data_IF_653105096704
#
_entry.id   IF_653105096704
#
_cell.length_a   1.000
_cell.length_b   1.000
_cell.length_c   1.000
_cell.angle_alpha   90.00
_cell.angle_beta   90.00
_cell.angle_gamma   90.00
#
_symmetry.space_group_name_H-M   'P 1'
#
loop_
_entity.id
_entity.type
_entity.pdbx_description
1 polymer ?
#
# COMPACT_ATOMS: atom_id res chain seq x y z
N UNK A 1 23.66 -50.42 -0.61
CA UNK A 1 22.64 -50.87 -0.75
C UNK A 1 21.52 -49.42 -0.09
N UNK A 2 21.44 -48.37 -1.04
CA UNK A 2 20.89 -46.85 -0.85
C UNK A 2 19.61 -47.23 -0.43
N UNK A 3 18.62 -46.42 0.80
CA UNK A 3 17.49 -46.67 0.74
C UNK A 3 17.21 -45.22 0.96
N UNK A 4 16.84 -44.50 -0.25
CA UNK A 4 16.41 -42.76 0.02
C UNK A 4 15.58 -42.53 1.10
N UNK A 5 15.69 -41.66 1.92
CA UNK A 5 14.49 -41.16 2.86
C UNK A 5 13.82 -39.82 1.79
N UNK A 6 12.70 -39.95 1.49
CA UNK A 6 12.00 -39.00 0.82
C UNK A 6 11.73 -37.80 1.68
N UNK A 7 12.41 -36.32 1.01
CA UNK A 7 12.33 -35.15 2.06
C UNK A 7 10.91 -34.85 1.50
N UNK A 8 9.88 -34.53 2.90
CA UNK A 8 8.89 -33.90 2.53
C UNK A 8 8.90 -32.49 2.24
N UNK A 9 8.91 -31.94 1.35
CA UNK A 9 9.20 -30.80 0.90
C UNK A 9 7.49 -29.60 1.26
N UNK A 10 7.97 -28.57 2.37
CA UNK A 10 6.90 -27.88 2.87
C UNK A 10 6.57 -26.73 2.28
N UNK A 11 6.11 -26.46 1.08
CA UNK A 11 5.55 -25.50 0.70
C UNK A 11 4.59 -24.10 1.18
N UNK A 12 5.33 -23.06 1.49
CA UNK A 12 4.90 -22.17 2.29
C UNK A 12 4.49 -21.29 1.38
N UNK A 13 3.08 -21.32 1.44
CA UNK A 13 2.29 -20.43 0.94
C UNK A 13 2.05 -18.68 1.97
N UNK A 14 3.14 -17.76 1.66
CA UNK A 14 2.60 -16.79 2.23
C UNK A 14 2.14 -15.97 2.63
N UNK A 15 0.77 -15.73 2.76
CA UNK A 15 0.10 -14.43 3.42
C UNK A 15 0.56 -12.90 3.70
N UNK A 16 1.28 -12.22 2.99
CA UNK A 16 1.56 -11.18 3.27
C UNK A 16 1.01 -10.42 3.39
N UNK A 17 0.50 -9.55 4.84
CA UNK A 17 0.12 -8.23 4.98
C UNK A 17 1.32 -7.77 4.72
N UNK A 18 1.64 -6.56 3.46
CA UNK A 18 2.63 -5.73 3.08
C UNK A 18 2.30 -4.41 3.85
N UNK A 19 3.50 -4.05 4.74
CA UNK A 19 3.49 -2.88 4.94
C UNK A 19 3.83 -2.13 4.26
N UNK A 20 3.51 -1.13 3.74
CA UNK A 20 4.08 -0.46 2.02
C UNK A 20 5.27 -0.01 2.37
N UNK A 21 6.71 -0.72 2.31
CA UNK A 21 7.93 0.02 2.22
C UNK A 21 7.89 0.27 0.80
N UNK A 22 7.88 1.48 0.35
CA UNK A 22 8.16 1.81 -0.92
C UNK A 22 9.27 1.32 -1.69
N UNK A 23 9.07 -0.29 -2.26
CA UNK A 23 10.11 -1.27 -2.90
C UNK A 23 9.11 -1.67 -4.37
N UNK A 24 8.17 -0.94 -4.40
CA UNK A 24 7.08 -1.38 -5.67
C UNK A 24 7.24 0.18 -6.90
N UNK A 25 7.97 0.44 -7.46
CA UNK A 25 8.06 0.85 -8.82
C UNK A 25 6.86 0.30 -9.90
N UNK A 26 6.26 0.89 -9.91
CA UNK A 26 4.71 0.21 -11.22
C UNK A 26 5.28 0.11 -12.41
N UNK A 27 5.47 -1.48 -12.23
CA UNK A 27 6.37 -1.62 -13.65
C UNK A 27 7.36 -2.96 -13.29
N UNK A 28 7.59 -3.36 -12.70
CA UNK A 28 8.31 -4.20 -11.72
C UNK A 28 7.49 -6.08 -11.93
N UNK A 29 7.07 -6.65 -12.87
CA UNK A 29 6.83 -7.71 -12.71
C UNK A 29 6.92 -8.95 -12.00
N UNK A 30 6.86 -9.58 -11.15
CA UNK A 30 8.07 -9.95 -10.52
C UNK A 30 8.47 -11.11 -10.55
N UNK A 31 10.43 -10.79 -10.47
CA UNK A 31 11.03 -11.59 -11.43
C UNK A 31 10.27 -13.15 -11.69
N UNK A 32 10.84 -13.43 -13.49
CA UNK A 32 10.11 -14.33 -13.94
C UNK A 32 10.54 -15.59 -12.93
N UNK A 33 9.99 -16.33 -12.09
CA UNK A 33 9.86 -17.15 -11.58
C UNK A 33 9.43 -18.54 -12.09
N UNK A 34 10.41 -20.03 -11.99
CA UNK A 34 9.44 -20.80 -12.51
C UNK A 34 8.13 -21.12 -12.18
N UNK A 35 7.00 -21.33 -12.75
CA UNK A 35 6.07 -22.34 -11.90
C UNK A 35 5.96 -23.88 -11.36
N UNK A 36 5.07 -23.93 -10.27
CA UNK A 36 5.18 -25.27 -9.57
C UNK A 36 4.12 -26.10 -10.37
N UNK A 37 4.02 -27.26 -10.77
CA UNK A 37 2.51 -28.41 -10.71
C UNK A 37 2.21 -28.24 -9.19
N UNK A 38 1.07 -28.41 -8.89
CA UNK A 38 0.31 -28.52 -7.44
C UNK A 38 -0.62 -29.50 -7.49
N UNK A 39 -0.79 -30.37 -6.44
CA UNK A 39 -1.95 -31.77 -6.72
C UNK A 39 -2.67 -30.72 -5.33
N UNK A 40 -4.19 -31.80 -5.58
CA UNK A 40 -5.17 -31.76 -4.63
C UNK A 40 -4.94 -31.44 -3.51
N UNK A 41 -3.86 -32.06 -2.49
CA UNK A 41 -3.44 -31.89 -1.02
C UNK A 41 -2.85 -30.54 -1.23
N UNK A 42 -1.86 -29.83 -1.83
CA UNK A 42 -1.22 -28.55 -1.77
C UNK A 42 -2.61 -27.54 -1.71
N UNK A 43 -3.54 -27.70 -3.04
CA UNK A 43 -4.46 -26.41 -3.02
C UNK A 43 -5.54 -27.06 -1.85
N UNK A 44 -5.87 -28.06 -1.11
CA UNK A 44 -6.43 -28.03 -0.13
C UNK A 44 -5.97 -27.47 1.02
N UNK A 45 -4.29 -27.64 1.53
CA UNK A 45 -3.71 -27.10 2.25
C UNK A 45 -3.44 -25.97 2.48
N UNK A 46 -3.16 -25.25 1.22
CA UNK A 46 -2.98 -23.52 0.67
C UNK A 46 -4.38 -23.00 1.35
N UNK A 47 -5.60 -23.89 0.84
CA UNK A 47 -7.05 -23.24 1.02
C UNK A 47 -7.30 -23.08 2.38
N UNK A 48 -7.02 -23.94 3.02
CA UNK A 48 -7.22 -24.12 4.54
C UNK A 48 -6.36 -22.77 5.27
N UNK A 49 -4.99 -22.56 4.90
CA UNK A 49 -4.01 -21.69 5.92
C UNK A 49 -4.65 -20.48 5.08
N UNK A 50 -5.20 -19.68 4.02
CA UNK A 50 -5.65 -19.03 3.57
C UNK A 50 -6.59 -18.62 4.62
N UNK A 51 -7.53 -19.59 4.34
CA UNK A 51 -9.25 -19.20 5.07
C UNK A 51 -8.78 -19.14 7.07
N UNK A 52 -7.80 -19.68 7.21
CA UNK A 52 -7.42 -19.44 8.91
C UNK A 52 -6.83 -17.92 9.13
N UNK A 53 -5.87 -17.37 8.23
CA UNK A 53 -5.14 -16.49 8.03
C UNK A 53 -5.83 -15.05 7.82
N UNK A 54 -7.28 -15.20 6.96
CA UNK A 54 -8.13 -14.40 6.62
C UNK A 54 -8.87 -13.94 7.95
N UNK A 55 -9.22 -15.67 8.90
CA UNK A 55 -10.21 -14.94 10.29
C UNK A 55 -9.58 -14.38 11.46
N UNK A 56 -7.76 -14.62 11.41
CA UNK A 56 -6.81 -14.51 12.50
C UNK A 56 -6.46 -12.90 12.08
N UNK A 57 -6.69 -12.06 11.36
CA UNK A 57 -5.55 -11.40 10.62
C UNK A 57 -6.28 -9.92 9.81
N UNK A 58 -7.38 -10.49 9.25
CA UNK A 58 -8.29 -9.43 8.53
C UNK A 58 -9.28 -8.37 8.80
N UNK A 59 -8.97 -6.95 9.02
CA UNK A 59 -9.75 -6.63 9.77
C UNK A 59 -11.19 -6.12 10.01
N UNK A 60 -11.72 -6.90 8.77
CA UNK A 60 -13.10 -7.03 8.66
C UNK A 60 -13.55 -8.24 9.58
N UNK A 61 -13.90 -8.87 10.41
CA UNK A 61 -14.34 -10.50 10.72
C UNK A 61 -15.31 -10.94 9.76
N UNK A 62 -16.17 -10.11 9.57
CA UNK A 62 -17.64 -11.07 9.07
C UNK A 62 -16.95 -10.74 7.34
N UNK A 63 -16.47 -10.09 7.29
CA UNK A 63 -15.81 -10.05 5.41
C UNK A 63 -14.86 -11.10 5.32
N UNK A 64 -14.25 -11.50 6.59
CA UNK A 64 -13.43 -12.58 6.33
C UNK A 64 -13.74 -13.87 6.14
N UNK A 65 -14.66 -14.45 7.14
CA UNK A 65 -16.03 -15.01 7.01
C UNK A 65 -16.74 -15.73 6.14
N UNK A 66 -17.26 -14.64 5.24
CA UNK A 66 -17.80 -14.39 3.69
C UNK A 66 -16.79 -14.96 2.49
N UNK A 67 -15.33 -14.78 3.21
CA UNK A 67 -14.80 -14.93 1.75
C UNK A 67 -14.07 -16.67 2.03
N UNK A 68 -14.06 -16.50 3.73
CA UNK A 68 -13.94 -18.04 3.60
C UNK A 68 -15.19 -18.90 3.22
N UNK A 69 -16.26 -18.53 3.42
CA UNK A 69 -17.65 -19.57 2.69
C UNK A 69 -17.69 -19.67 1.33
N UNK A 70 -17.22 -17.98 0.46
CA UNK A 70 -17.58 -18.47 -0.85
C UNK A 70 -16.43 -19.04 -1.65
N UNK A 71 -14.98 -19.30 -0.63
CA UNK A 71 -14.13 -20.03 -1.35
C UNK A 71 -14.33 -21.73 -0.76
N UNK A 72 -14.98 -21.92 -0.31
CA UNK A 72 -15.66 -23.41 0.41
C UNK A 72 -16.67 -23.59 -0.65
N UNK A 73 -17.79 -22.71 -1.46
CA UNK A 73 -18.69 -22.99 -2.63
C UNK A 73 -18.08 -22.92 -3.33
N UNK A 74 -17.06 -22.35 -3.89
CA UNK A 74 -16.72 -22.56 -5.29
C UNK A 74 -15.62 -23.63 -5.22
N UNK A 75 -15.29 -24.22 -4.17
CA UNK A 75 -14.26 -25.47 -4.06
C UNK A 75 -15.22 -26.43 -4.31
N UNK A 76 -16.78 -26.77 -3.32
CA UNK A 76 -17.66 -27.83 -3.67
C UNK A 76 -17.94 -27.88 -4.96
N UNK A 77 -18.39 -26.65 -5.97
CA UNK A 77 -18.22 -26.91 -7.92
C UNK A 77 -16.81 -27.32 -8.13
N UNK A 78 -16.28 -27.24 -7.86
CA UNK A 78 -14.45 -28.03 -8.29
C UNK A 78 -14.05 -27.09 -9.16
N UNK A 79 -14.53 -25.85 -8.74
CA UNK A 79 -13.39 -24.78 -9.52
C UNK A 79 -12.31 -24.63 -9.60
N UNK A 80 -11.72 -25.00 -8.20
CA UNK A 80 -10.12 -25.28 -8.81
C UNK A 80 -9.32 -26.59 -9.00
N UNK A 81 -10.05 -27.93 -9.26
CA UNK A 81 -9.79 -29.10 -9.23
C UNK A 81 -8.54 -29.27 -10.68
N UNK A 82 -9.16 -28.58 -11.57
CA UNK A 82 -8.27 -28.44 -12.98
C UNK A 82 -6.86 -27.70 -13.15
N UNK A 83 -6.81 -26.49 -11.84
CA UNK A 83 -6.03 -25.77 -12.03
C UNK A 83 -4.67 -26.11 -10.86
N UNK A 84 -3.44 -26.85 -11.93
CA UNK A 84 -2.61 -27.36 -11.15
C UNK A 84 -1.10 -26.28 -11.35
N UNK A 85 -1.30 -25.21 -11.97
CA UNK A 85 -0.34 -24.02 -11.41
C UNK A 85 -0.10 -22.89 -10.07
N UNK A 86 0.58 -22.98 -9.99
CA UNK A 86 0.67 -22.77 -8.26
C UNK A 86 0.39 -21.10 -9.02
N UNK A 87 0.97 -20.68 -9.61
CA UNK A 87 0.87 -18.82 -10.08
C UNK A 87 -0.93 -18.99 -9.77
N UNK A 88 -1.23 -19.36 -10.88
CA UNK A 88 -2.88 -19.55 -11.85
C UNK A 88 -3.76 -19.57 -10.70
N UNK A 89 -3.26 -20.98 -9.23
CA UNK A 89 -3.97 -20.68 -8.27
C UNK A 89 -4.08 -19.40 -7.22
N UNK A 90 -2.91 -19.09 -7.21
CA UNK A 90 -2.59 -17.73 -6.40
C UNK A 90 -3.73 -16.67 -7.05
N UNK A 91 -3.30 -16.48 -8.48
CA UNK A 91 -4.17 -15.82 -9.10
C UNK A 91 -5.77 -15.63 -8.61
N UNK A 92 -5.94 -16.69 -8.96
CA UNK A 92 -7.78 -17.12 -8.73
C UNK A 92 -8.31 -17.32 -7.10
N UNK A 93 -7.68 -17.40 -6.46
CA UNK A 93 -7.71 -17.24 -4.53
C UNK A 93 -7.37 -15.65 -4.99
N UNK A 94 -6.90 -15.23 -5.38
CA UNK A 94 -6.58 -13.76 -4.75
C UNK A 94 -8.02 -12.65 -5.69
N UNK A 95 -8.32 -13.30 -6.58
CA UNK A 95 -9.32 -12.12 -7.68
C UNK A 95 -11.20 -13.09 -7.06
N UNK A 96 -11.12 -14.06 -6.26
CA UNK A 96 -12.70 -14.46 -5.69
C UNK A 96 -12.20 -14.01 -4.51
N UNK A 97 -11.36 -13.84 -3.79
CA UNK A 97 -10.94 -13.18 -1.77
C UNK A 97 -11.66 -11.53 -2.70
N UNK A 98 -10.85 -10.93 -3.73
CA UNK A 98 -11.23 -9.36 -3.82
C UNK A 98 -12.45 -9.36 -4.17
N UNK A 99 -13.64 -10.10 -5.11
CA UNK A 99 -14.67 -10.34 -5.25
C UNK A 99 -15.63 -9.73 -4.28
N UNK A 100 -15.41 -11.12 -2.93
CA UNK A 100 -15.84 -10.71 -1.85
C UNK A 100 -15.83 -9.28 -1.12
N UNK A 101 -14.41 -9.00 -0.72
CA UNK A 101 -14.11 -8.25 0.13
C UNK A 101 -14.23 -6.85 -0.56
N UNK A 102 -13.66 -6.10 -1.88
CA UNK A 102 -13.26 -5.25 -2.63
C UNK A 102 -12.49 -4.65 -2.15
N UNK A 103 -11.35 -5.47 -1.47
CA UNK A 103 -10.01 -4.78 -1.03
C UNK A 103 -9.18 -5.24 -2.24
N UNK A 104 -8.09 -4.07 -3.03
CA UNK A 104 -7.18 -4.39 -3.30
C UNK A 104 -5.74 -4.90 -2.78
N UNK A 105 -5.88 -4.20 -1.51
CA UNK A 105 -4.81 -4.59 -0.90
C UNK A 105 -4.52 -6.07 -0.38
N UNK A 106 -5.74 -6.96 -0.44
CA UNK A 106 -5.53 -8.23 0.25
C UNK A 106 -4.91 -9.13 -1.44
N UNK A 107 -4.11 -10.19 -1.17
CA UNK A 107 -3.46 -10.55 -2.58
C UNK A 107 -2.73 -12.27 -2.06
N UNK A 108 -3.35 -13.13 -2.45
CA UNK A 108 -2.12 -14.35 -2.35
C UNK A 108 -1.48 -14.23 -3.71
N UNK A 109 -0.11 -14.13 -3.21
CA UNK A 109 1.03 -14.21 -4.29
C UNK A 109 1.82 -15.71 -3.87
N UNK A 110 2.60 -16.05 -5.20
CA UNK A 110 3.69 -17.18 -5.59
C UNK A 110 4.63 -16.89 -5.12
N UNK A 111 5.70 -17.61 -4.43
CA UNK A 111 6.83 -17.72 -4.59
C UNK A 111 7.40 -19.28 -4.88
N UNK A 112 8.29 -19.46 -6.05
CA UNK A 112 8.91 -20.57 -6.12
C UNK A 112 10.08 -20.87 -4.91
N UNK A 113 10.90 -19.90 -4.72
CA UNK A 113 11.42 -20.26 -3.58
C UNK A 113 11.09 -19.64 -2.28
N UNK A 114 11.15 -20.65 -1.32
CA UNK A 114 10.69 -20.32 0.16
C UNK A 114 10.89 -18.78 0.70
N UNK A 115 9.86 -18.37 0.92
CA UNK A 115 10.09 -16.61 1.66
C UNK A 115 10.86 -17.48 2.95
N UNK A 116 11.84 -16.09 2.91
CA UNK A 116 12.84 -16.38 4.57
C UNK A 116 11.38 -16.02 6.03
N UNK A 117 11.53 -16.81 6.50
CA UNK A 117 10.71 -16.63 8.13
C UNK A 117 11.23 -14.92 8.00
N UNK A 118 9.85 -13.88 7.75
CA UNK A 118 9.95 -12.43 8.11
C UNK A 118 11.01 -12.39 9.30
N UNK A 119 11.89 -11.39 8.94
CA UNK A 119 13.18 -11.37 10.15
C UNK A 119 12.18 -10.40 11.33
N UNK A 120 12.44 -10.42 12.16
CA UNK A 120 12.33 -9.81 13.56
C UNK A 120 12.26 -8.29 12.94
N UNK A 121 11.12 -7.50 13.48
CA UNK A 121 11.17 -6.57 12.93
C UNK A 121 12.63 -5.68 13.46
N UNK A 122 13.09 -5.50 13.02
CA UNK A 122 14.59 -4.81 13.52
C UNK A 122 14.21 -3.31 12.94
N UNK A 123 14.52 -2.03 13.32
CA UNK A 123 15.07 -0.85 13.11
C UNK A 123 16.37 -0.80 12.22
N UNK A 124 15.90 -0.25 11.18
CA UNK A 124 16.93 -0.07 10.05
C UNK A 124 18.43 0.54 10.81
N UNK A 125 19.62 -0.19 10.02
CA UNK A 125 20.95 0.74 10.21
C UNK A 125 20.57 1.40 9.83
N UNK A 126 21.71 2.28 10.78
CA UNK A 126 22.28 4.20 9.71
C UNK A 126 22.38 4.27 8.59
N UNK A 127 23.24 2.98 7.86
CA UNK A 127 23.39 2.76 6.38
C UNK A 127 22.26 2.43 5.61
N UNK A 128 21.16 1.63 6.15
CA UNK A 128 20.07 1.58 5.26
C UNK A 128 19.57 2.95 5.53
N UNK A 129 19.30 3.19 6.26
CA UNK A 129 18.27 4.67 6.05
C UNK A 129 19.02 5.32 5.53
N UNK A 130 20.70 6.01 5.49
CA UNK A 130 21.15 7.03 4.54
C UNK A 130 20.70 6.16 3.50
N UNK A 131 20.76 5.11 2.66
CA UNK A 131 21.11 4.65 1.36
C UNK A 131 19.50 4.85 0.91
N UNK A 132 18.65 4.73 1.47
CA UNK A 132 16.95 4.86 1.41
C UNK A 132 16.75 6.17 1.28
N UNK A 133 17.66 7.17 2.27
CA UNK A 133 17.30 8.41 2.03
C UNK A 133 17.76 9.16 0.46
N UNK A 134 19.07 8.48 -0.17
CA UNK A 134 19.95 9.11 -1.21
C UNK A 134 18.72 8.25 -2.04
N UNK A 135 18.35 7.15 -2.16
CA UNK A 135 17.41 6.72 -3.51
C UNK A 135 16.04 7.49 -2.99
N UNK A 136 15.52 7.77 -2.56
CA UNK A 136 14.78 8.66 -2.45
C UNK A 136 14.87 10.19 -2.88
N UNK A 137 15.97 10.78 -2.25
CA UNK A 137 16.15 12.64 -2.55
C UNK A 137 16.72 11.90 -4.74
N UNK A 138 16.77 10.78 -5.14
CA UNK A 138 16.87 11.13 -6.82
C UNK A 138 15.53 11.05 -7.29
N UNK A 139 14.80 11.35 -6.51
CA UNK A 139 13.11 11.22 -6.95
C UNK A 139 12.04 12.65 -6.03
N UNK A 140 13.10 13.00 -5.84
CA UNK A 140 12.75 14.69 -4.63
C UNK A 140 11.53 13.81 -3.98
N UNK A 141 11.74 12.81 -3.28
CA UNK A 141 10.85 12.43 -2.23
C UNK A 141 9.15 12.47 -2.96
N UNK A 142 9.23 12.18 -3.99
CA UNK A 142 7.55 11.92 -4.91
C UNK A 142 7.38 13.20 -5.47
N UNK A 143 7.74 14.63 -5.30
CA UNK A 143 7.73 15.65 -5.79
C UNK A 143 8.57 15.29 -7.69
N UNK A 144 8.06 15.03 -8.56
CA UNK A 144 8.65 15.38 -9.70
C UNK A 144 8.60 16.22 -10.75
N UNK A 145 7.39 17.32 -10.48
CA UNK A 145 7.07 18.22 -10.85
C UNK A 145 6.68 19.34 -10.33
N UNK A 146 7.60 20.63 -10.03
CA UNK A 146 6.57 21.96 -9.64
C UNK A 146 6.47 22.91 -10.11
N UNK A 147 5.82 23.45 -10.61
CA UNK A 147 5.34 24.53 -12.06
C UNK A 147 4.72 25.65 -11.61
N UNK A 148 4.34 27.34 -11.76
CA UNK A 148 3.90 28.18 -11.93
C UNK A 148 3.17 28.25 -13.17
N UNK A 149 2.03 27.69 -13.77
CA UNK A 149 1.40 27.59 -15.12
C UNK A 149 0.79 29.31 -14.86
N UNK A 150 0.59 29.48 -16.77
CA UNK A 150 -0.37 30.73 -16.47
C UNK A 150 -1.50 31.06 -15.97
N UNK A 151 -1.73 32.15 -15.48
CA UNK A 151 -2.72 32.61 -14.76
C UNK A 151 -2.66 32.39 -13.46
N UNK A 152 -1.36 32.44 -13.11
CA UNK A 152 -0.95 32.15 -11.35
C UNK A 152 -1.49 30.72 -10.95
N UNK A 153 -1.71 30.00 -11.92
CA UNK A 153 -1.84 28.57 -10.95
C UNK A 153 -0.73 27.78 -10.43
N UNK A 154 -0.38 26.84 -8.97
CA UNK A 154 0.30 26.03 -9.03
C UNK A 154 -0.18 24.70 -9.38
N UNK A 155 1.20 23.89 -9.47
CA UNK A 155 0.84 22.38 -10.63
C UNK A 155 2.06 21.55 -9.61
N UNK A 156 1.25 20.56 -9.40
CA UNK A 156 2.72 19.32 -8.51
C UNK A 156 2.27 18.42 -9.12
N UNK A 157 3.10 17.68 -10.01
CA UNK A 157 2.97 16.12 -9.88
C UNK A 157 3.45 15.41 -9.48
N UNK A 158 2.93 14.79 -8.26
CA UNK A 158 3.03 14.65 -7.12
C UNK A 158 3.14 12.56 -6.83
N UNK A 159 4.58 12.00 -6.92
CA UNK A 159 4.30 10.63 -7.23
C UNK A 159 4.11 9.54 -5.74
N UNK A 160 4.30 10.09 -4.46
CA UNK A 160 3.89 8.95 -4.23
C UNK A 160 4.47 9.84 -2.34
N UNK A 161 3.87 8.90 -1.60
CA UNK A 161 3.73 9.75 -0.02
C UNK A 161 4.74 8.75 0.81
N UNK A 162 5.54 9.59 0.71
CA UNK A 162 7.40 8.86 1.62
C UNK A 162 7.24 9.44 3.02
N UNK A 163 7.69 8.70 4.15
CA UNK A 163 7.81 9.27 5.20
C UNK A 163 7.98 10.82 5.39
N UNK A 164 8.01 11.43 6.25
CA UNK A 164 7.91 12.11 6.64
C UNK A 164 9.53 12.75 7.08
N UNK A 165 10.29 12.01 7.79
CA UNK A 165 11.66 12.25 7.91
C UNK A 165 12.51 12.07 6.63
N UNK A 166 12.29 11.93 5.93
CA UNK A 166 12.72 12.20 4.72
C UNK A 166 12.43 12.94 3.70
N UNK A 167 11.13 13.79 3.59
CA UNK A 167 10.90 14.74 2.50
C UNK A 167 10.08 15.83 3.21
N UNK A 168 10.17 16.25 4.35
CA UNK A 168 9.90 17.20 5.21
C UNK A 168 10.10 18.51 4.35
N UNK A 169 11.59 18.42 4.16
CA UNK A 169 12.11 20.01 3.79
C UNK A 169 11.63 20.36 2.67
N UNK A 170 11.88 19.44 1.50
CA UNK A 170 10.64 19.66 0.03
C UNK A 170 9.33 19.96 0.26
N UNK A 171 9.23 19.28 1.13
CA UNK A 171 7.32 19.89 1.16
C UNK A 171 7.16 21.35 1.46
N UNK A 172 8.25 21.38 2.11
CA UNK A 172 8.37 23.49 3.04
C UNK A 172 8.87 23.95 1.53
N UNK A 173 9.59 23.79 0.49
CA UNK A 173 10.32 23.94 -0.06
C UNK A 173 8.98 23.84 -1.72
N UNK A 174 8.45 23.58 -1.80
CA UNK A 174 7.11 23.34 -2.59
C UNK A 174 6.36 24.01 -2.35
N UNK A 175 5.67 24.01 -0.68
CA UNK A 175 4.63 25.37 -0.62
C UNK A 175 5.01 26.73 -0.24
N UNK A 176 6.24 26.79 -0.14
CA UNK A 176 6.81 28.31 -0.30
C UNK A 176 6.76 28.71 -1.45
N UNK A 177 7.63 28.04 -2.54
CA UNK A 177 7.58 28.26 -3.80
C UNK A 177 6.39 28.40 -4.43
N UNK A 178 5.30 28.02 -3.87
CA UNK A 178 4.38 28.11 -4.72
C UNK A 178 2.90 29.05 -4.01
N UNK A 179 3.53 29.68 -3.15
CA UNK A 179 2.74 30.32 -1.44
C UNK A 179 2.54 31.22 -2.41
N UNK A 180 2.42 32.38 -3.23
CA UNK A 180 2.02 33.14 -4.28
C UNK A 180 1.18 32.91 -5.34
N UNK A 181 0.60 31.75 -5.52
CA UNK A 181 0.02 31.58 -7.04
C UNK A 181 -1.86 31.86 -6.41
N UNK A 182 -2.96 31.69 -7.52
CA UNK A 182 -3.86 32.20 -6.73
C UNK A 182 -5.15 30.54 -6.44
N UNK A 183 -4.25 29.87 -7.25
CA UNK A 183 -4.78 28.32 -6.83
C UNK A 183 -3.48 27.33 -7.26
N UNK A 184 -4.07 26.46 -6.90
CA UNK A 184 -3.25 24.93 -6.78
C UNK A 184 -3.74 23.64 -6.98
N UNK A 185 -3.25 22.89 -7.93
CA UNK A 185 -3.57 21.57 -8.72
C UNK A 185 -2.35 20.38 -7.94
N UNK A 186 -3.00 19.66 -7.62
CA UNK A 186 -2.34 18.36 -6.95
C UNK A 186 -2.44 17.34 -7.98
N UNK A 187 -1.60 16.87 -8.83
CA UNK A 187 -1.97 15.71 -9.66
C UNK A 187 -1.28 14.63 -9.33
N UNK A 188 -2.64 13.87 -8.60
CA UNK A 188 -1.81 12.09 -8.38
C UNK A 188 -2.17 10.65 -9.13
N UNK A 189 -2.42 11.58 -10.71
CA UNK A 189 -2.66 10.16 -11.39
C UNK A 189 -2.00 9.27 -11.69
N UNK A 190 -0.76 9.29 -11.21
CA UNK A 190 0.27 8.32 -11.49
C UNK A 190 0.79 8.36 -9.99
N UNK A 191 0.06 8.53 -8.65
CA UNK A 191 0.74 8.32 -7.06
C UNK A 191 -0.08 7.00 -6.57
N UNK A 192 0.44 6.11 -6.11
CA UNK A 192 0.35 4.57 -5.92
C UNK A 192 0.15 4.53 -4.18
N UNK A 193 -0.16 5.93 -3.42
CA UNK A 193 -0.08 6.31 -2.07
C UNK A 193 1.61 6.48 -1.31
N UNK A 194 1.10 5.97 -0.19
CA UNK A 194 2.28 5.52 0.41
C UNK A 194 1.73 5.48 2.03
N UNK A 195 2.33 6.54 2.64
CA UNK A 195 3.36 6.51 4.51
C UNK A 195 1.10 7.95 4.50
N UNK A 196 1.01 7.56 5.66
CA UNK A 196 0.02 8.08 6.38
C UNK A 196 0.15 9.29 7.04
N UNK A 197 1.75 9.28 7.59
CA UNK A 197 1.93 10.52 8.41
C UNK A 197 2.52 11.79 7.39
N UNK A 198 2.77 11.18 5.76
CA UNK A 198 3.05 12.06 4.83
C UNK A 198 1.80 12.93 4.18
N UNK A 199 0.77 12.13 4.10
CA UNK A 199 -0.45 12.46 3.77
C UNK A 199 -0.51 13.72 4.67
N UNK A 200 -0.89 13.50 6.41
CA UNK A 200 -1.09 14.30 7.17
C UNK A 200 -0.04 15.54 7.58
N UNK A 201 1.16 15.78 6.97
CA UNK A 201 1.98 16.47 6.72
C UNK A 201 1.68 17.24 5.95
N UNK A 202 1.30 17.02 4.63
CA UNK A 202 0.70 17.91 3.62
C UNK A 202 -0.69 18.65 3.58
N UNK A 203 -1.55 17.62 4.31
CA UNK A 203 -2.39 18.21 4.63
C UNK A 203 -2.78 18.90 5.20
N UNK A 204 -1.77 19.29 6.69
CA UNK A 204 -1.12 20.21 7.39
C UNK A 204 -1.32 21.34 6.06
N UNK A 205 -0.43 21.79 5.50
CA UNK A 205 -0.21 22.65 4.55
C UNK A 205 -1.33 23.26 3.82
N UNK A 206 -2.27 22.29 4.04
CA UNK A 206 -4.07 22.95 3.11
C UNK A 206 -4.89 23.06 4.38
N UNK A 207 -4.42 22.68 5.61
CA UNK A 207 -5.00 23.14 6.49
C UNK A 207 -4.97 24.42 7.10
N UNK A 208 -5.47 24.63 8.05
CA UNK A 208 -5.24 25.97 8.99
C UNK A 208 -4.42 25.38 10.50
N UNK A 209 -4.11 26.27 11.14
CA UNK A 209 -3.12 25.42 12.21
C UNK A 209 -4.34 25.21 13.10
N UNK A 210 -5.45 25.16 13.09
CA UNK A 210 -5.99 24.44 14.06
C UNK A 210 -5.81 22.81 13.72
N UNK A 211 -5.77 21.76 14.35
CA UNK A 211 -5.73 20.44 14.19
C UNK A 211 -6.86 19.98 14.02
N UNK A 212 -7.52 19.12 12.19
CA UNK A 212 -8.18 18.61 12.03
C UNK A 212 -7.89 17.10 12.07
N UNK A 213 -8.75 16.29 12.34
CA UNK A 213 -8.96 14.81 12.78
C UNK A 213 -9.16 14.41 10.94
N UNK A 214 -8.04 13.40 10.52
CA UNK A 214 -7.99 13.18 9.13
C UNK A 214 -8.95 11.67 9.08
N UNK A 215 -7.79 10.76 10.11
CA UNK A 215 -8.39 9.49 9.88
C UNK A 215 -8.27 8.79 11.19
N UNK A 216 -8.54 7.59 10.90
CA UNK A 216 -7.92 6.53 11.57
C UNK A 216 -7.78 5.03 11.65
N UNK A 217 -6.51 4.42 11.73
CA UNK A 217 -5.92 3.22 11.29
C UNK A 217 -6.14 2.33 12.24
N UNK A 218 -7.41 1.72 11.90
CA UNK A 218 -7.06 0.50 12.72
C UNK A 218 -6.90 -1.25 12.75
N UNK A 219 -5.86 -1.23 13.44
CA UNK A 219 -4.82 -2.67 13.37
C UNK A 219 -5.74 -3.76 13.97
N UNK A 220 -5.82 -5.12 13.96
CA UNK A 220 -6.61 -6.26 14.42
C UNK A 220 -5.91 -6.39 14.62
N UNK A 221 -4.54 -6.91 14.67
CA UNK A 221 -3.40 -7.42 15.74
C UNK A 221 -3.11 -6.34 16.93
N UNK A 222 -3.16 -6.75 18.02
CA UNK A 222 -2.78 -6.23 18.90
C UNK A 222 -4.43 -5.10 19.77
N UNK A 223 -5.10 -5.15 18.62
CA UNK A 223 -6.68 -4.31 18.61
C UNK A 223 -6.10 -2.73 18.90
N UNK A 224 -5.85 -2.60 18.75
CA UNK A 224 -4.92 -1.19 18.31
C UNK A 224 -5.42 0.11 17.23
N UNK A 225 -6.07 1.25 17.76
CA UNK A 225 -6.35 2.49 16.75
C UNK A 225 -5.38 3.14 17.06
N UNK A 226 -4.62 4.09 15.89
CA UNK A 226 -4.10 5.07 14.95
C UNK A 226 -4.54 6.23 14.78
N UNK A 227 -4.69 7.46 15.79
CA UNK A 227 -5.14 8.76 14.58
C UNK A 227 -4.27 9.19 14.01
N UNK A 228 -4.92 9.64 13.03
CA UNK A 228 -3.99 10.93 12.29
C UNK A 228 -4.35 12.49 12.38
N UNK A 229 -3.97 13.54 12.84
CA UNK A 229 -3.93 14.64 12.79
C UNK A 229 -3.46 15.38 11.63
N UNK A 230 -3.90 16.75 11.52
CA UNK A 230 -3.37 17.95 10.98
C UNK A 230 -2.50 18.76 11.74
N UNK A 231 -0.96 18.98 11.70
CA UNK A 231 0.11 19.72 12.20
C UNK A 231 -0.47 20.62 12.84
N UNK A 232 -0.08 21.16 13.89
CA UNK A 232 -0.52 22.80 14.36
C UNK A 232 0.59 23.65 14.03
N UNK A 233 1.47 23.34 13.30
CA UNK A 233 2.77 23.58 13.14
C UNK A 233 3.62 23.17 12.20
N UNK A 234 4.42 23.64 11.17
CA UNK A 234 4.88 23.45 9.54
C UNK A 234 5.61 24.26 9.40
N UNK A 235 6.85 23.83 8.54
CA UNK A 235 8.19 24.55 8.36
C UNK A 235 7.62 25.25 6.85
N UNK A 236 7.91 26.41 7.08
CA UNK A 236 7.79 27.27 6.25
C UNK A 236 6.20 27.98 5.75
N UNK A 237 5.66 28.00 4.66
CA UNK A 237 4.24 28.99 4.42
C UNK A 237 3.20 27.42 4.15
N UNK A 238 1.74 27.88 5.20
CA UNK A 238 0.52 27.73 4.44
C UNK A 238 0.05 27.84 3.47
N UNK A 239 -0.85 26.86 2.84
CA UNK A 239 -1.68 27.15 1.65
C UNK A 239 -2.89 27.44 1.54
N UNK A 240 -3.67 28.36 2.46
CA UNK A 240 -4.77 28.07 3.12
C UNK A 240 -5.53 29.33 2.56
N UNK A 241 -7.05 29.36 2.14
CA UNK A 241 -7.77 30.51 1.78
C UNK A 241 -7.43 30.65 0.64
N UNK A 242 -7.42 29.27 -0.35
CA UNK A 242 -7.25 29.25 -1.99
C UNK A 242 -7.34 27.88 -2.68
N UNK A 243 -8.36 28.11 -3.80
CA UNK A 243 -9.05 26.69 -4.11
C UNK A 243 -7.40 25.91 -4.66
N UNK A 244 -7.84 24.41 -3.86
CA UNK A 244 -7.29 23.34 -4.52
C UNK A 244 -7.61 22.20 -4.91
N UNK A 245 -7.04 21.87 -6.61
CA UNK A 245 -8.26 20.86 -7.36
C UNK A 245 -7.27 19.48 -7.26
N UNK A 246 -7.29 18.34 -6.86
CA UNK A 246 -6.90 17.15 -7.16
C UNK A 246 -7.31 16.47 -8.99
N UNK A 247 -6.03 16.25 -9.16
CA UNK A 247 -6.81 14.88 -10.12
C UNK A 247 -6.32 13.41 -10.02
N UNK A 248 -6.84 12.63 -10.09
CA UNK A 248 -6.81 11.15 -10.21
C UNK A 248 -7.03 10.54 -11.28
N UNK A 249 -6.61 9.21 -11.21
CA UNK A 249 -6.72 8.33 -12.28
C UNK A 249 -7.15 7.04 -11.59
N UNK A 250 -7.15 6.07 -12.33
CA UNK A 250 -7.63 4.73 -12.09
C UNK A 250 -6.48 4.15 -11.25
N UNK A 251 -5.02 4.59 -11.03
CA UNK A 251 -3.95 4.18 -10.94
C UNK A 251 -3.66 4.66 -9.46
N UNK A 252 -4.35 5.76 -9.23
CA UNK A 252 -4.60 6.71 -7.77
C UNK A 252 -4.86 5.66 -6.38
N UNK A 253 -4.22 5.35 -5.58
CA UNK A 253 -4.09 4.19 -5.12
C UNK A 253 -3.78 4.95 -3.16
N UNK A 254 -4.04 4.04 -2.13
CA UNK A 254 -3.91 3.71 -0.90
C UNK A 254 -3.75 5.48 -0.76
N UNK A 255 -2.65 5.80 0.16
CA UNK A 255 -2.49 7.07 0.77
C UNK A 255 -2.83 8.58 0.07
N UNK A 256 -3.12 8.19 -1.29
CA UNK A 256 -3.54 9.26 -2.19
C UNK A 256 -4.67 9.16 -2.62
N UNK A 257 -5.51 7.69 -2.46
CA UNK A 257 -7.20 7.82 -2.31
C UNK A 257 -7.33 8.66 -0.80
N UNK A 258 -6.64 8.26 0.05
CA UNK A 258 -6.81 8.93 1.49
C UNK A 258 -6.84 10.57 1.00
N UNK A 259 -5.53 11.15 1.00
CA UNK A 259 -5.35 12.13 0.98
C UNK A 259 -6.76 12.96 -0.08
N UNK A 260 -7.04 12.20 -1.06
CA UNK A 260 -7.77 12.77 -1.95
C UNK A 260 -9.40 12.90 -1.60
N UNK A 261 -9.47 12.01 -0.73
CA UNK A 261 -10.87 12.05 0.28
C UNK A 261 -10.73 13.01 1.59
N UNK A 262 -9.68 12.76 2.05
CA UNK A 262 -9.59 13.97 3.26
C UNK A 262 -9.89 15.51 2.51
N UNK A 263 -9.35 16.06 1.47
CA UNK A 263 -9.52 16.94 1.06
C UNK A 263 -10.91 17.59 0.45
N UNK A 264 -11.67 16.17 -0.32
CA UNK A 264 -12.97 16.30 -0.35
C UNK A 264 -13.72 16.71 0.67
N UNK A 265 -13.47 15.90 1.82
CA UNK A 265 -15.13 15.53 2.81
C UNK A 265 -14.40 16.84 4.10
N UNK A 266 -13.21 17.50 3.93
CA UNK A 266 -13.01 18.22 5.30
C UNK A 266 -12.73 19.59 4.81
N UNK A 267 -12.57 19.47 3.44
CA UNK A 267 -12.08 21.04 2.99
C UNK A 267 -12.93 21.74 2.06
#
# INVERSE_FOLDING_TARGET
>A
MKILRAAVTSVLFALALMIILPSDAPGQTPPEQPDMTIDAATRTEVFHTVVKRLNEAYVFPEVAAKMGEALRARAAKKEYEQITSAREFARKLTADLQEVSRDKHLRVRYSHQPIPPRPERREPTAEEREQFKREMSRINFGFERVERLPGNIGYVDFRGFFAPELGRDTVASVFNFLSNTDALIIDLRKNGGGDPEMVALICSYLFGSEPVHLNDLYWREGNRTEEFWTRKEVAGKRYTGKDVYVLTSNYTFSGAEEFSYNLKNLK
#
